data_IF_871873425177
#
_entry.id   IF_871873425177
#
_cell.length_a   1.000
_cell.length_b   1.000
_cell.length_c   1.000
_cell.angle_alpha   90.00
_cell.angle_beta   90.00
_cell.angle_gamma   90.00
#
_symmetry.space_group_name_H-M   'P 1'
#
loop_
_entity.id
_entity.type
_entity.pdbx_description
1 polymer ?
#
# COMPACT_ATOMS: atom_id res chain seq x y z
N UNK A 1 26.11 -34.30 16.50
CA UNK A 1 24.84 -33.55 15.93
C UNK A 1 25.68 -33.70 14.03
N UNK A 2 24.98 -34.55 13.37
CA UNK A 2 26.00 -34.89 12.33
C UNK A 2 25.70 -33.75 11.32
N UNK A 3 26.74 -33.51 10.82
CA UNK A 3 27.04 -32.04 9.75
C UNK A 3 26.26 -32.36 8.32
N UNK A 4 25.81 -33.74 8.01
CA UNK A 4 24.82 -34.11 6.91
C UNK A 4 23.35 -33.41 7.41
N UNK A 5 22.93 -33.34 8.37
CA UNK A 5 22.00 -33.00 8.57
C UNK A 5 21.17 -31.87 9.17
N UNK A 6 22.47 -31.41 9.36
CA UNK A 6 22.62 -29.49 9.60
C UNK A 6 22.63 -28.93 8.12
N UNK A 7 23.25 -29.33 7.06
CA UNK A 7 23.00 -29.19 5.39
C UNK A 7 22.17 -29.03 4.97
N UNK A 8 21.24 -30.61 5.18
CA UNK A 8 19.72 -30.51 4.30
C UNK A 8 18.91 -29.58 5.20
N UNK A 9 18.90 -29.27 6.55
CA UNK A 9 17.88 -28.13 7.14
C UNK A 9 17.80 -26.91 6.66
N UNK A 10 19.47 -26.65 6.42
CA UNK A 10 19.53 -24.93 5.84
C UNK A 10 19.23 -25.36 4.44
N UNK A 11 19.30 -26.63 3.90
CA UNK A 11 19.31 -26.21 2.20
C UNK A 11 17.75 -25.84 1.62
N UNK A 12 16.91 -26.59 2.93
CA UNK A 12 15.33 -27.24 3.18
C UNK A 12 14.98 -25.17 3.44
N UNK A 13 15.44 -24.58 4.34
CA UNK A 13 14.98 -23.68 4.81
C UNK A 13 15.58 -22.45 3.89
N UNK A 14 16.78 -22.56 2.85
CA UNK A 14 17.43 -21.46 1.63
C UNK A 14 16.09 -21.80 0.58
N UNK A 15 14.90 -22.52 0.36
CA UNK A 15 14.18 -23.18 -0.53
C UNK A 15 12.74 -22.40 0.07
N UNK A 16 12.71 -22.60 0.91
CA UNK A 16 11.12 -22.23 1.52
C UNK A 16 11.71 -20.02 1.44
N UNK A 17 12.58 -19.46 2.11
CA UNK A 17 13.20 -18.18 1.57
C UNK A 17 12.61 -18.16 0.33
N UNK A 18 13.49 -18.58 -0.70
CA UNK A 18 13.18 -18.28 -1.82
C UNK A 18 12.09 -18.29 -2.24
N UNK A 19 11.12 -19.09 -2.23
CA UNK A 19 9.47 -19.21 -2.57
C UNK A 19 8.88 -17.98 -2.05
N UNK A 20 9.21 -18.17 -0.63
CA UNK A 20 8.08 -16.57 -0.11
C UNK A 20 8.75 -14.84 -0.66
N UNK A 21 9.93 -15.22 -1.51
CA UNK A 21 10.28 -13.60 -1.69
C UNK A 21 9.59 -13.56 -2.99
N UNK A 22 9.05 -14.71 -3.91
CA UNK A 22 8.77 -14.74 -5.27
C UNK A 22 7.07 -14.34 -5.30
N UNK A 23 6.68 -14.07 -4.77
CA UNK A 23 4.95 -14.01 -4.07
C UNK A 23 4.60 -12.38 -4.65
N UNK A 24 5.36 -11.49 -4.09
CA UNK A 24 5.18 -10.14 -4.40
C UNK A 24 4.97 -9.23 -5.30
N UNK A 25 5.12 -9.77 -6.48
CA UNK A 25 5.43 -9.34 -7.46
C UNK A 25 4.22 -9.88 -8.98
N UNK A 26 3.30 -10.46 -8.10
CA UNK A 26 2.41 -10.84 -9.34
C UNK A 26 1.37 -9.72 -9.43
N UNK A 27 1.58 -9.28 -10.89
CA UNK A 27 0.52 -8.62 -11.32
C UNK A 27 -0.68 -8.85 -11.57
N UNK A 28 -1.87 -8.38 -10.30
CA UNK A 28 -3.38 -8.72 -10.70
C UNK A 28 -4.21 -7.71 -11.52
N UNK A 29 -5.24 -8.04 -11.96
CA UNK A 29 -5.90 -6.92 -12.92
C UNK A 29 -7.27 -7.14 -11.68
N UNK A 30 -7.43 -5.41 -11.43
CA UNK A 30 -8.50 -5.44 -10.48
C UNK A 30 -9.01 -3.75 -11.04
N UNK A 31 -10.65 -3.76 -10.77
CA UNK A 31 -11.44 -2.93 -11.28
C UNK A 31 -12.39 -2.55 -10.94
N UNK A 32 -12.84 -1.43 -10.38
CA UNK A 32 -14.13 -1.16 -9.47
C UNK A 32 -13.90 -1.29 -8.81
N UNK A 33 -15.08 -1.92 -7.72
CA UNK A 33 -15.23 -2.22 -6.19
C UNK A 33 -13.58 -2.97 -5.36
N UNK A 34 -13.29 -4.08 -6.39
CA UNK A 34 -12.09 -4.39 -5.82
C UNK A 34 -11.32 -3.91 -6.25
N UNK A 35 -10.78 -3.28 -6.75
CA UNK A 35 -9.74 -1.97 -6.81
C UNK A 35 -9.70 -1.17 -5.77
N UNK A 36 -11.27 -0.52 -5.80
CA UNK A 36 -11.26 0.66 -4.56
C UNK A 36 -10.82 -0.42 -3.25
N UNK A 37 -11.24 -1.60 -3.00
CA UNK A 37 -11.28 -1.99 -1.77
C UNK A 37 -10.05 -2.01 -1.47
N UNK A 38 -9.24 -2.86 -2.52
CA UNK A 38 -7.79 -2.68 -2.13
C UNK A 38 -7.13 -1.17 -2.04
N UNK A 39 -6.68 0.12 -2.69
CA UNK A 39 -6.99 1.37 -2.32
C UNK A 39 -6.82 1.74 -1.09
N UNK A 40 -8.04 0.72 -0.30
CA UNK A 40 -8.51 1.70 0.65
C UNK A 40 -7.56 1.05 2.24
N UNK A 41 -7.34 -0.34 1.55
CA UNK A 41 -6.35 -1.42 2.41
C UNK A 41 -4.48 -0.94 2.45
N UNK A 42 -4.98 -0.65 1.26
CA UNK A 42 -3.58 -0.07 1.07
C UNK A 42 -3.17 1.58 1.34
N UNK A 43 -3.30 2.05 1.46
CA UNK A 43 -3.60 3.48 1.32
C UNK A 43 -3.80 3.76 2.69
N UNK A 44 -4.97 3.75 3.60
CA UNK A 44 -4.89 3.57 5.13
C UNK A 44 -4.03 3.56 5.83
N UNK A 45 -3.29 4.65 6.62
CA UNK A 45 -2.15 4.65 7.67
C UNK A 45 -2.53 4.45 9.08
N UNK A 46 -2.20 3.46 9.91
CA UNK A 46 -1.94 3.55 11.32
C UNK A 46 -3.62 3.21 11.67
N UNK A 47 -3.88 3.87 12.69
CA UNK A 47 -5.14 3.64 13.05
C UNK A 47 -6.46 4.63 12.67
N UNK A 48 -6.03 5.20 11.28
CA UNK A 48 -6.92 5.96 10.61
C UNK A 48 -7.99 5.24 10.29
N UNK A 49 -9.06 5.79 9.88
CA UNK A 49 -10.22 5.19 8.97
C UNK A 49 -10.62 5.85 7.71
N UNK A 50 -10.02 6.69 7.26
CA UNK A 50 -9.93 6.53 5.89
C UNK A 50 -8.41 6.68 5.01
N UNK A 51 -8.44 6.30 3.29
CA UNK A 51 -7.13 6.28 3.28
C UNK A 51 -6.63 7.64 2.70
N UNK A 52 -5.41 7.70 2.98
CA UNK A 52 -4.42 9.22 2.42
C UNK A 52 -4.08 8.88 0.88
N UNK A 53 -4.51 9.79 0.23
CA UNK A 53 -3.84 9.07 -1.20
C UNK A 53 -3.20 11.17 -1.94
N UNK A 54 -1.79 10.22 -2.27
CA UNK A 54 -1.21 11.89 -3.01
C UNK A 54 -1.80 12.71 -3.97
N UNK A 55 -3.16 12.37 -4.73
CA UNK A 55 -3.68 13.49 -5.17
C UNK A 55 -5.30 13.52 -4.45
N UNK A 56 -6.03 14.27 -4.91
CA UNK A 56 -7.44 14.40 -4.12
C UNK A 56 -8.33 13.06 -4.87
N UNK A 57 -8.74 12.38 -3.74
CA UNK A 57 -9.70 11.01 -4.36
C UNK A 57 -11.18 11.81 -4.52
N UNK A 58 -12.01 12.05 -5.71
CA UNK A 58 -13.19 12.55 -5.27
C UNK A 58 -13.98 12.02 -3.99
N UNK A 59 -14.73 12.60 -3.04
CA UNK A 59 -15.35 12.17 -2.56
C UNK A 59 -16.62 10.75 -2.68
N UNK A 60 -16.38 9.38 -2.49
CA UNK A 60 -17.08 8.75 -2.77
C UNK A 60 -18.47 8.65 -2.58
N UNK A 61 -19.22 9.21 -3.24
CA UNK A 61 -20.97 9.22 -3.64
C UNK A 61 -21.61 9.08 -5.29
N UNK A 62 -20.28 9.00 -6.35
CA UNK A 62 -20.55 8.75 -7.66
C UNK A 62 -19.22 8.15 -7.84
N UNK A 63 -19.05 6.51 -7.35
CA UNK A 63 -18.54 5.42 -8.47
C UNK A 63 -19.67 5.53 -9.39
N UNK A 64 -20.10 6.23 -10.52
CA UNK A 64 -20.53 6.12 -11.67
C UNK A 64 -19.82 6.71 -12.75
N UNK A 65 -19.27 5.87 -13.77
CA UNK A 65 -18.41 5.70 -15.18
C UNK A 65 -19.06 7.81 -15.62
N UNK A 66 -18.20 8.07 -16.18
CA UNK A 66 -18.27 9.18 -17.20
C UNK A 66 -17.73 10.31 -15.73
N UNK A 67 -16.42 10.95 -16.20
CA UNK A 67 -15.82 11.82 -15.47
C UNK A 67 -14.41 11.58 -15.42
N UNK A 68 -13.29 11.27 -16.13
CA UNK A 68 -12.59 10.70 -15.60
C UNK A 68 -11.37 11.69 -15.68
N UNK A 69 -10.75 12.04 -14.57
CA UNK A 69 -9.28 13.25 -14.58
C UNK A 69 -8.09 12.71 -13.90
N UNK A 70 -8.66 12.16 -12.60
CA UNK A 70 -7.68 11.68 -11.63
C UNK A 70 -7.58 10.62 -11.25
N UNK A 71 -8.45 9.58 -11.69
CA UNK A 71 -8.51 8.21 -11.24
C UNK A 71 -7.85 7.24 -12.35
N UNK A 72 -8.19 7.54 -13.95
CA UNK A 72 -7.35 7.20 -15.11
C UNK A 72 -6.32 6.49 -15.14
N UNK A 73 -4.84 7.15 -14.27
CA UNK A 73 -3.74 6.02 -14.19
C UNK A 73 -3.79 4.92 -13.82
N UNK A 74 -4.10 4.89 -12.48
CA UNK A 74 -3.92 3.39 -11.67
C UNK A 74 -5.17 2.90 -11.81
N UNK A 75 -6.30 3.23 -12.25
CA UNK A 75 -7.30 2.75 -12.46
C UNK A 75 -7.54 1.69 -13.53
N UNK A 76 -6.83 2.64 -15.25
CA UNK A 76 -6.70 1.72 -16.40
C UNK A 76 -5.41 0.17 -16.40
N UNK A 77 -4.18 0.98 -15.85
CA UNK A 77 -3.27 0.54 -15.30
C UNK A 77 -3.71 -0.89 -14.83
N UNK A 78 -4.25 -0.85 -13.78
CA UNK A 78 -4.67 -1.94 -12.96
C UNK A 78 -5.98 -2.93 -13.56
N UNK A 79 -6.82 -2.36 -14.06
CA UNK A 79 -7.50 -3.17 -15.01
C UNK A 79 -7.42 -4.03 -16.31
N UNK A 80 -6.51 -3.01 -17.11
CA UNK A 80 -6.33 -3.49 -18.69
C UNK A 80 -5.08 -4.31 -18.24
N UNK A 81 -3.85 -3.51 -17.72
CA UNK A 81 -2.42 -4.57 -17.89
C UNK A 81 -2.37 -5.32 -16.49
N UNK A 82 -2.71 -5.02 -14.92
CA UNK A 82 -2.75 -5.45 -13.82
C UNK A 82 -1.77 -4.57 -13.33
N UNK A 83 -1.87 -4.81 -11.96
CA UNK A 83 -0.87 -3.90 -11.00
C UNK A 83 -0.30 -4.97 -9.51
N UNK A 84 0.75 -4.51 -9.30
CA UNK A 84 1.21 -4.97 -8.12
C UNK A 84 0.57 -3.74 -7.00
N UNK A 85 0.76 -4.72 -5.72
CA UNK A 85 0.83 -3.66 -4.53
C UNK A 85 1.48 -2.49 -4.14
N UNK A 86 2.54 -2.48 -5.21
CA UNK A 86 3.61 -1.51 -4.77
C UNK A 86 3.02 -0.48 -6.03
N UNK A 87 2.44 -0.65 -7.15
CA UNK A 87 2.08 0.40 -7.49
C UNK A 87 0.80 0.76 -7.44
N UNK A 88 0.02 -0.08 -6.25
CA UNK A 88 -1.31 0.85 -5.29
C UNK A 88 -0.92 1.49 -4.96
N UNK A 89 0.48 1.13 -4.06
CA UNK A 89 1.49 1.58 -2.96
C UNK A 89 1.74 3.48 -3.32
N UNK A 90 2.40 3.28 -4.94
CA UNK A 90 2.41 4.87 -4.99
C UNK A 90 1.39 5.65 -5.27
N UNK A 91 0.53 5.25 -5.32
CA UNK A 91 -0.71 6.25 -5.12
C UNK A 91 -0.84 6.77 -3.70
N UNK A 92 -1.00 6.20 -2.79
CA UNK A 92 -0.79 6.76 -1.65
C UNK A 92 -0.01 7.64 -1.14
N UNK A 93 0.01 8.68 0.10
CA UNK A 93 0.50 9.63 0.42
C UNK A 93 1.10 9.56 2.30
N UNK A 94 2.24 8.83 2.59
CA UNK A 94 2.36 8.36 3.62
C UNK A 94 3.74 9.98 4.01
N UNK A 95 4.01 10.62 3.44
CA UNK A 95 4.08 12.19 3.85
C UNK A 95 3.63 12.62 5.20
N UNK A 96 4.54 13.27 5.90
CA UNK A 96 3.94 13.85 6.86
C UNK A 96 2.96 15.29 6.63
N UNK A 97 3.73 15.79 5.40
CA UNK A 97 2.41 17.01 4.97
C UNK A 97 1.16 16.27 4.01
N UNK A 98 1.25 15.34 3.92
CA UNK A 98 -0.25 14.74 3.42
C UNK A 98 -0.93 13.83 4.70
N UNK A 99 -0.32 13.38 5.59
CA UNK A 99 -1.25 13.24 6.78
C UNK A 99 -1.69 13.77 7.77
N UNK A 100 -1.23 15.59 7.39
CA UNK A 100 -1.63 16.61 8.00
C UNK A 100 -2.78 17.08 7.86
N UNK A 101 -2.92 16.78 5.70
CA UNK A 101 -3.71 17.21 5.37
C UNK A 101 -5.02 16.32 5.38
N UNK A 102 -4.93 14.66 5.40
CA UNK A 102 -5.99 13.79 5.62
C UNK A 102 -6.49 13.63 6.80
N UNK A 103 -5.30 13.54 7.91
CA UNK A 103 -5.76 13.84 9.05
C UNK A 103 -5.31 14.70 10.04
N UNK A 104 -6.34 16.01 10.43
CA UNK A 104 -5.83 17.15 10.53
C UNK A 104 -5.73 17.15 12.46
N UNK A 105 -6.61 16.10 12.28
CA UNK A 105 -6.68 16.06 13.88
C UNK A 105 -6.09 15.17 14.65
N UNK A 106 -5.14 13.52 14.23
CA UNK A 106 -4.74 12.52 14.58
C UNK A 106 -3.59 13.35 14.74
N UNK A 107 -2.54 14.62 15.48
CA UNK A 107 -1.40 15.19 15.86
C UNK A 107 -0.29 14.29 14.98
N UNK A 108 -0.41 14.26 13.97
CA UNK A 108 0.82 13.70 12.71
C UNK A 108 1.57 15.30 12.92
N UNK A 109 2.97 14.62 13.06
CA UNK A 109 3.79 15.92 13.37
C UNK A 109 3.43 17.03 13.94
N UNK A 110 3.18 17.18 15.30
CA UNK A 110 2.71 17.92 16.40
C UNK A 110 4.58 17.35 16.76
N UNK A 111 5.34 18.87 16.77
CA UNK A 111 6.49 18.62 17.90
C UNK A 111 5.84 18.33 19.46
N UNK A 112 6.23 17.18 19.99
CA UNK A 112 6.15 16.90 21.41
C UNK A 112 7.48 16.93 21.60
N UNK A 113 7.93 18.06 22.53
CA UNK A 113 8.79 18.72 22.91
C UNK A 113 9.96 17.38 23.09
N UNK A 114 11.32 17.71 22.05
CA UNK A 114 12.37 17.03 22.38
C UNK A 114 12.73 15.52 21.90
N UNK A 115 11.46 14.87 21.02
CA UNK A 115 12.24 13.73 20.60
C UNK A 115 11.06 13.28 19.46
N UNK A 116 12.27 13.28 18.15
CA UNK A 116 11.68 13.05 16.79
C UNK A 116 11.17 11.30 16.64
N UNK A 117 9.97 11.14 16.96
CA UNK A 117 9.35 9.48 17.05
C UNK A 117 8.44 9.26 16.25
N UNK A 118 8.57 9.52 15.10
CA UNK A 118 7.38 8.27 14.29
C UNK A 118 8.65 7.86 13.29
N UNK A 119 8.66 6.88 13.56
CA UNK A 119 9.62 5.96 12.62
C UNK A 119 8.84 5.58 11.30
N UNK A 120 8.38 5.45 10.47
CA UNK A 120 8.07 5.27 9.50
C UNK A 120 8.00 4.24 9.32
N UNK A 121 7.54 2.80 9.64
CA UNK A 121 7.77 1.69 9.60
C UNK A 121 7.30 1.03 8.17
#
# INVERSE_FOLDING_TARGET
>A
MNAARLTRAVLRALVIILLCASQSSAKRKLCGAALQSHLVRVCTFAYERTPCFSSRFPKSNSVRSTGARAFTGIANQCCEEGCTVLDMRATCCFKLSCLKRCYPNSGYGRRINGEEAVKII
#
